data_IF_526639555318
#
_entry.id   IF_526639555318
#
_cell.length_a   1.000
_cell.length_b   1.000
_cell.length_c   1.000
_cell.angle_alpha   90.00
_cell.angle_beta   90.00
_cell.angle_gamma   90.00
#
_symmetry.space_group_name_H-M   'P 1'
#
loop_
_entity.id
_entity.type
_entity.pdbx_description
1 polymer ?
#
# COMPACT_ATOMS: atom_id res chain seq x y z
N UNK A 1 -0.61 -9.86 -15.68
CA UNK A 1 0.51 -9.75 -15.24
C UNK A 1 1.25 -8.19 -14.90
N UNK A 2 0.26 -7.16 -15.97
CA UNK A 2 0.99 -5.82 -15.86
C UNK A 2 0.63 -5.22 -13.92
N UNK A 3 -0.30 -5.73 -13.50
CA UNK A 3 -1.12 -5.68 -12.10
C UNK A 3 0.28 -5.99 -10.77
N UNK A 4 0.73 -7.02 -11.38
CA UNK A 4 1.84 -7.47 -10.12
C UNK A 4 3.11 -6.76 -10.04
N UNK A 5 3.50 -6.21 -10.80
CA UNK A 5 4.76 -5.38 -11.07
C UNK A 5 4.30 -3.95 -10.08
N UNK A 6 2.91 -3.84 -10.72
CA UNK A 6 2.70 -1.95 -10.23
C UNK A 6 2.40 -2.38 -8.74
N UNK A 7 2.05 -3.32 -8.09
CA UNK A 7 1.69 -3.65 -6.50
C UNK A 7 3.29 -3.80 -5.96
N UNK A 8 4.04 -4.24 -6.79
CA UNK A 8 5.42 -4.10 -5.98
C UNK A 8 6.22 -3.25 -6.13
N UNK A 9 6.04 -2.06 -7.02
CA UNK A 9 6.50 -0.78 -6.97
C UNK A 9 5.53 0.12 -6.35
N UNK A 10 4.62 -0.10 -6.06
CA UNK A 10 3.55 0.41 -4.48
C UNK A 10 4.00 0.20 -3.42
N UNK A 11 4.22 -1.18 -2.57
CA UNK A 11 4.67 -1.86 -2.07
C UNK A 11 5.99 -0.91 -1.57
N UNK A 12 7.20 -1.25 -2.64
CA UNK A 12 8.39 -0.80 -2.38
C UNK A 12 8.60 0.80 -2.13
N UNK A 13 7.41 2.01 -2.73
CA UNK A 13 7.21 3.29 -2.05
C UNK A 13 7.09 3.17 -1.07
N UNK A 14 6.19 2.64 -0.09
CA UNK A 14 5.65 2.20 1.05
C UNK A 14 6.64 1.97 1.38
N UNK A 15 7.11 0.58 1.53
CA UNK A 15 8.42 0.62 2.38
C UNK A 15 9.63 1.29 2.29
N UNK A 16 9.99 2.24 1.44
CA UNK A 16 10.68 3.59 1.24
C UNK A 16 10.12 4.02 2.38
N UNK A 17 9.25 4.69 2.45
CA UNK A 17 8.65 6.07 3.09
C UNK A 17 9.20 7.39 2.43
N UNK A 18 8.72 8.03 3.99
CA UNK A 18 9.40 9.56 3.64
C UNK A 18 10.56 10.13 3.98
N UNK A 19 11.82 9.90 3.49
CA UNK A 19 12.79 10.16 4.43
C UNK A 19 12.97 11.46 4.56
N UNK A 20 11.94 12.64 4.77
CA UNK A 20 12.21 13.46 5.87
C UNK A 20 11.15 13.40 6.75
N UNK A 21 10.29 12.20 6.85
CA UNK A 21 9.85 11.86 8.19
C UNK A 21 9.23 10.44 8.14
N UNK A 22 10.85 9.81 8.63
CA UNK A 22 10.32 7.82 8.71
C UNK A 22 9.86 7.76 9.59
N UNK A 23 8.91 8.25 10.51
CA UNK A 23 7.90 7.64 10.95
C UNK A 23 6.56 7.93 10.58
N UNK A 24 6.34 8.32 9.53
CA UNK A 24 5.38 8.57 9.11
C UNK A 24 4.97 7.86 7.76
N UNK A 25 4.77 6.85 7.31
CA UNK A 25 4.60 5.39 6.93
C UNK A 25 3.26 5.51 6.37
N UNK A 26 2.98 6.37 5.32
CA UNK A 26 1.12 6.63 5.12
C UNK A 26 -0.02 5.83 6.17
N UNK A 27 0.28 5.88 7.15
CA UNK A 27 -0.47 5.81 8.27
C UNK A 27 -1.82 6.69 8.11
N UNK A 28 -1.35 7.79 7.54
CA UNK A 28 -2.25 8.99 8.09
C UNK A 28 -2.53 9.75 6.52
N UNK A 29 -3.28 10.44 6.17
CA UNK A 29 -3.37 11.05 5.35
C UNK A 29 -2.56 12.52 4.97
N UNK A 30 -1.74 12.77 4.35
CA UNK A 30 -0.70 13.34 3.75
C UNK A 30 -0.99 14.98 3.86
N UNK A 31 -0.93 15.74 4.63
CA UNK A 31 -0.93 16.75 4.94
C UNK A 31 -0.85 18.29 3.82
N UNK A 32 -0.17 17.98 2.69
CA UNK A 32 0.35 18.26 1.54
C UNK A 32 1.70 19.34 1.64
N UNK A 33 2.32 19.08 2.92
CA UNK A 33 3.20 20.08 2.94
C UNK A 33 4.67 19.45 2.80
N UNK A 34 4.58 18.15 2.70
CA UNK A 34 5.73 17.60 1.94
C UNK A 34 5.26 16.59 0.95
N UNK A 35 6.29 16.74 -0.49
CA UNK A 35 5.61 15.98 -1.70
C UNK A 35 6.03 14.30 -1.31
N UNK A 36 6.87 14.31 -0.72
CA UNK A 36 7.01 13.09 -0.43
C UNK A 36 6.34 12.04 0.35
N UNK A 37 5.94 12.64 1.53
CA UNK A 37 4.35 12.19 2.85
C UNK A 37 3.22 11.85 1.36
N UNK A 38 3.02 12.66 0.25
CA UNK A 38 1.99 12.62 -0.37
C UNK A 38 1.79 11.67 -1.50
N UNK A 39 3.07 11.58 -2.12
CA UNK A 39 3.43 10.46 -3.12
C UNK A 39 3.55 9.27 -2.15
N UNK A 40 3.65 8.92 -0.89
CA UNK A 40 3.57 7.64 -0.18
C UNK A 40 2.46 7.44 0.59
N UNK A 41 1.47 8.54 0.36
CA UNK A 41 -0.20 8.40 0.74
C UNK A 41 -0.74 7.59 -0.61
N UNK A 42 -0.23 8.16 -1.48
CA UNK A 42 -1.62 8.42 -2.70
C UNK A 42 -0.92 6.64 -3.52
N UNK A 43 -0.10 6.54 -2.99
CA UNK A 43 0.77 5.01 -3.27
C UNK A 43 0.06 4.19 -2.68
N UNK A 44 -0.52 4.74 -1.50
CA UNK A 44 -1.18 3.69 -0.67
C UNK A 44 -3.05 3.47 -1.30
N UNK A 45 -3.11 4.73 -1.65
CA UNK A 45 -4.89 4.56 -2.05
C UNK A 45 -4.66 3.79 -3.37
N UNK A 46 -3.67 3.87 -4.14
CA UNK A 46 -3.24 3.29 -4.95
C UNK A 46 -3.42 1.77 -5.33
N UNK A 47 -2.86 0.69 -3.86
CA UNK A 47 -2.82 0.20 -3.63
C UNK A 47 -4.17 -0.19 -2.86
N UNK A 48 -4.71 0.29 -2.41
CA UNK A 48 -5.84 -0.12 -1.54
C UNK A 48 -7.03 -0.53 -2.70
N UNK A 49 -6.88 0.54 -3.89
CA UNK A 49 -7.70 0.14 -4.92
C UNK A 49 -7.51 -1.05 -5.69
N UNK A 50 -6.56 -1.47 -6.07
CA UNK A 50 -6.02 -2.60 -6.45
C UNK A 50 -6.37 -3.58 -5.24
N UNK A 51 -6.95 -3.71 -4.24
CA UNK A 51 -7.20 -5.00 -3.11
C UNK A 51 -8.48 -5.46 -3.47
N UNK A 52 -9.24 -5.35 -4.60
CA UNK A 52 -10.43 -6.10 -5.09
C UNK A 52 -10.40 -7.36 -5.19
N UNK A 53 -9.25 -8.22 -5.14
CA UNK A 53 -9.28 -9.76 -5.05
C UNK A 53 -8.17 -10.11 -4.60
N UNK A 54 -8.08 -10.33 -3.43
CA UNK A 54 -7.01 -11.13 -2.71
C UNK A 54 -7.71 -12.65 -2.46
N UNK A 55 -7.64 -13.83 -3.05
CA UNK A 55 -8.20 -14.96 -2.68
C UNK A 55 -7.93 -15.89 -1.94
N UNK A 56 -6.59 -15.45 -1.03
CA UNK A 56 -5.79 -15.62 0.06
C UNK A 56 -6.54 -15.26 1.16
N UNK A 57 -7.32 -13.98 1.29
CA UNK A 57 -8.16 -13.50 2.46
C UNK A 57 -9.37 -14.14 2.78
N UNK A 58 -9.97 -14.62 1.93
CA UNK A 58 -11.13 -15.37 1.91
C UNK A 58 -10.55 -17.00 2.05
N UNK A 59 -9.59 -17.51 1.93
CA UNK A 59 -9.09 -18.58 2.87
C UNK A 59 -8.99 -18.41 3.79
N UNK A 60 -8.10 -17.64 4.55
CA UNK A 60 -8.30 -17.07 6.31
C UNK A 60 -9.71 -16.59 6.87
N UNK A 61 -10.10 -16.06 6.28
CA UNK A 61 -11.96 -15.98 6.77
C UNK A 61 -12.93 -17.16 6.97
N UNK A 62 -12.92 -18.10 6.01
CA UNK A 62 -14.20 -18.94 5.58
C UNK A 62 -12.44 -20.28 6.19
N UNK A 63 -11.76 -20.76 6.96
CA UNK A 63 -11.43 -21.48 7.11
C UNK A 63 -10.67 -22.29 6.31
N UNK A 64 -9.76 -22.86 6.58
CA UNK A 64 -9.15 -24.31 6.23
C UNK A 64 -9.59 -25.78 7.23
N UNK A 65 -10.90 -25.95 6.11
CA UNK A 65 -11.38 -27.64 6.55
C UNK A 65 -10.33 -28.36 5.59
N UNK A 66 -9.04 -28.62 6.85
CA UNK A 66 -8.70 -29.98 6.67
C UNK A 66 -9.22 -31.29 6.25
#
# INVERSE_FOLDING_TARGET
MENVHRKLQLLRILAEGCRKHPAYRARRTATGRCEECAVVWKAREELEEHHENNPWEDWFDHGGKG
#
